data_IF_404008130592
#
_entry.id   IF_404008130592
#
_cell.length_a   1.000
_cell.length_b   1.000
_cell.length_c   1.000
_cell.angle_alpha   90.00
_cell.angle_beta   90.00
_cell.angle_gamma   90.00
#
_symmetry.space_group_name_H-M   'P 1'
#
loop_
_entity.id
_entity.type
_entity.pdbx_description
1 polymer ?
#
# COMPACT_ATOMS: atom_id res chain seq x y z
N UNK A 1 5.50 -3.47 31.64
CA UNK A 1 4.91 -2.85 30.76
C UNK A 1 3.51 -2.16 30.23
N UNK A 2 2.73 -1.30 30.51
CA UNK A 2 1.30 -1.30 29.85
C UNK A 2 1.72 -1.18 28.08
N UNK A 3 0.66 -2.25 27.39
CA UNK A 3 0.98 -1.69 26.00
C UNK A 3 0.05 -0.54 25.81
N UNK A 4 0.64 0.39 24.83
CA UNK A 4 0.90 2.15 24.19
C UNK A 4 -0.92 2.06 23.67
N UNK A 5 -1.84 2.23 23.71
CA UNK A 5 -3.21 2.04 23.21
C UNK A 5 -2.97 2.93 21.81
N UNK A 6 -3.55 1.60 21.19
CA UNK A 6 -3.31 1.69 19.29
C UNK A 6 -4.56 2.95 19.49
N UNK A 7 -4.50 4.20 18.62
CA UNK A 7 -5.52 4.97 17.66
C UNK A 7 -5.96 4.23 16.20
N UNK A 8 -6.89 3.22 16.40
CA UNK A 8 -7.39 1.96 15.59
C UNK A 8 -7.78 3.58 14.18
N UNK A 9 -8.48 4.39 14.35
CA UNK A 9 -9.08 5.23 13.36
C UNK A 9 -7.55 6.19 12.58
N UNK A 10 -6.41 6.32 13.56
CA UNK A 10 -5.40 6.90 12.87
C UNK A 10 -4.38 5.99 11.93
N UNK A 11 -4.18 4.55 12.41
CA UNK A 11 -3.92 3.93 11.74
C UNK A 11 -4.51 3.31 10.89
N UNK A 12 -5.72 3.32 10.31
CA UNK A 12 -6.30 3.32 9.19
C UNK A 12 -6.51 3.91 8.27
N UNK A 13 -5.92 5.18 8.84
CA UNK A 13 -5.74 6.27 7.92
C UNK A 13 -4.29 6.08 7.02
N UNK A 14 -3.63 5.93 7.43
CA UNK A 14 -2.44 4.83 7.55
C UNK A 14 -2.49 4.21 6.14
N UNK A 15 -3.38 3.28 6.35
CA UNK A 15 -3.23 2.30 5.58
C UNK A 15 -4.58 2.79 3.95
N UNK A 16 -5.51 3.43 4.69
CA UNK A 16 -5.94 4.09 2.92
C UNK A 16 -5.25 5.30 2.54
N UNK A 17 -4.69 6.06 2.86
CA UNK A 17 -3.18 6.78 2.18
C UNK A 17 -2.23 5.82 1.70
N UNK A 18 -1.71 5.31 2.42
CA UNK A 18 -0.85 4.25 1.81
C UNK A 18 -1.39 3.49 0.41
N UNK A 19 -2.79 3.06 0.36
CA UNK A 19 -3.31 2.53 -1.07
C UNK A 19 -3.41 3.72 -1.64
N UNK A 20 -4.11 4.64 -1.29
CA UNK A 20 -3.96 5.65 -2.37
C UNK A 20 -2.53 6.08 -3.35
N UNK A 21 -2.07 6.33 -2.44
CA UNK A 21 -0.29 7.01 -2.75
C UNK A 21 -0.18 5.82 -3.60
N UNK A 22 -0.22 4.13 -3.45
CA UNK A 22 0.35 3.13 -4.06
C UNK A 22 -0.19 3.66 -6.02
N UNK A 23 -1.30 3.64 -5.90
CA UNK A 23 -2.50 3.40 -6.63
C UNK A 23 -1.86 5.01 -8.15
N UNK A 24 -1.56 6.29 -7.62
CA UNK A 24 -1.55 7.43 -8.37
C UNK A 24 0.16 7.16 -9.00
N UNK A 25 1.22 6.45 -7.97
CA UNK A 25 2.70 6.10 -8.04
C UNK A 25 2.67 5.09 -9.25
N UNK A 26 1.52 3.88 -9.07
CA UNK A 26 2.03 2.94 -9.90
C UNK A 26 0.99 3.57 -11.27
N UNK A 27 -0.04 4.65 -11.16
CA UNK A 27 -0.58 5.10 -12.36
C UNK A 27 0.42 5.79 -13.28
N UNK A 28 1.35 6.81 -12.41
CA UNK A 28 1.82 7.62 -13.12
C UNK A 28 3.04 7.10 -13.94
N UNK A 29 3.90 6.06 -13.23
CA UNK A 29 4.67 5.26 -14.04
C UNK A 29 4.31 5.06 -15.43
N UNK A 30 2.72 4.40 -15.50
CA UNK A 30 2.23 3.74 -16.32
C UNK A 30 1.53 4.92 -17.61
N UNK A 31 1.16 6.14 -17.18
CA UNK A 31 1.46 7.06 -17.80
C UNK A 31 1.53 8.23 -18.02
N UNK A 32 3.07 8.31 -17.95
CA UNK A 32 4.00 9.44 -17.64
C UNK A 32 3.45 10.55 -18.55
N UNK A 33 3.20 10.40 -19.47
CA UNK A 33 2.31 11.58 -20.68
C UNK A 33 1.39 12.30 -20.37
N UNK A 34 0.71 12.39 -19.30
CA UNK A 34 -0.29 12.51 -19.01
C UNK A 34 0.14 13.68 -17.88
N UNK A 35 0.90 13.86 -16.81
CA UNK A 35 1.65 14.54 -16.03
C UNK A 35 3.22 14.83 -15.72
N UNK A 36 3.00 15.86 -17.22
CA UNK A 36 4.14 16.22 -17.32
C UNK A 36 5.02 17.15 -16.10
N UNK A 37 4.47 17.60 -15.46
CA UNK A 37 4.64 18.42 -14.18
C UNK A 37 4.73 17.60 -13.29
N UNK A 38 4.97 15.93 -13.46
CA UNK A 38 5.47 15.05 -11.99
C UNK A 38 6.52 14.94 -12.52
N UNK A 39 8.02 15.78 -11.81
CA UNK A 39 8.98 15.52 -11.97
C UNK A 39 9.84 14.65 -10.81
N UNK A 40 10.91 14.61 -10.63
CA UNK A 40 11.53 13.35 -9.92
C UNK A 40 11.40 14.22 -8.44
N UNK A 41 11.69 15.18 -8.51
CA UNK A 41 11.61 15.52 -6.93
C UNK A 41 9.62 15.55 -6.36
N UNK A 42 9.15 15.45 -6.80
CA UNK A 42 7.60 15.23 -6.54
C UNK A 42 7.22 13.87 -6.78
N UNK A 43 7.71 12.88 -7.55
CA UNK A 43 7.78 11.64 -7.43
C UNK A 43 8.40 11.09 -6.48
N UNK A 44 9.46 11.88 -5.95
CA UNK A 44 10.69 10.96 -4.22
C UNK A 44 9.62 11.71 -3.23
N UNK A 45 8.71 12.92 -3.77
CA UNK A 45 8.37 13.44 -2.37
C UNK A 45 6.88 12.48 -2.32
N UNK A 46 6.54 11.72 -2.96
CA UNK A 46 5.32 10.94 -3.55
C UNK A 46 5.93 9.48 -2.45
N UNK A 47 6.75 9.10 -3.39
CA UNK A 47 7.47 7.79 -2.60
C UNK A 47 8.02 8.04 -0.92
N UNK A 48 8.35 9.15 -0.24
CA UNK A 48 9.02 8.91 0.54
C UNK A 48 7.35 9.49 1.85
N UNK A 49 6.01 9.98 1.23
CA UNK A 49 4.89 9.90 2.09
C UNK A 49 4.38 8.41 1.64
N UNK A 50 4.41 7.62 0.87
CA UNK A 50 3.97 6.29 1.02
C UNK A 50 4.83 5.58 2.06
N UNK A 51 5.80 5.94 2.30
CA UNK A 51 6.76 4.89 2.45
C UNK A 51 6.38 5.66 4.41
N UNK A 52 6.38 6.53 4.78
CA UNK A 52 5.77 7.09 6.08
C UNK A 52 4.38 6.26 6.35
N UNK A 53 3.64 6.27 5.55
CA UNK A 53 2.60 5.61 5.88
C UNK A 53 2.43 4.25 6.12
N UNK A 54 3.30 3.57 4.91
CA UNK A 54 3.45 2.01 5.18
C UNK A 54 4.06 1.73 6.31
N UNK A 55 5.42 2.59 7.15
CA UNK A 55 5.89 2.97 8.67
C UNK A 55 4.67 2.90 9.49
N UNK A 56 4.10 3.68 9.26
CA UNK A 56 3.32 3.74 10.30
C UNK A 56 2.02 2.55 10.87
N UNK A 57 2.12 1.57 9.79
CA UNK A 57 1.54 -0.02 9.37
C UNK A 57 2.16 -0.59 10.41
N UNK A 58 3.50 -0.56 10.50
CA UNK A 58 4.55 -1.27 10.92
C UNK A 58 4.62 -1.30 12.47
N UNK A 59 5.31 0.49 12.97
CA UNK A 59 4.79 0.36 14.17
C UNK A 59 3.42 0.11 14.84
N UNK A 60 2.26 0.10 14.25
CA UNK A 60 1.29 -0.33 14.97
C UNK A 60 1.44 -2.02 14.78
N UNK A 61 2.34 -2.71 14.32
CA UNK A 61 2.56 -3.88 14.30
C UNK A 61 1.22 -4.94 14.10
N UNK A 62 0.89 -6.02 14.99
CA UNK A 62 -0.04 -6.91 14.84
C UNK A 62 -1.23 -6.03 14.50
N UNK A 63 -1.62 -4.61 14.97
CA UNK A 63 -3.02 -4.60 14.72
C UNK A 63 -2.61 -3.54 13.13
N UNK A 64 -2.00 -2.84 13.15
CA UNK A 64 -1.57 -2.51 11.78
C UNK A 64 -1.82 -3.56 10.34
N UNK A 65 -1.34 -4.43 10.52
CA UNK A 65 -1.49 -5.80 9.69
C UNK A 65 -3.21 -5.98 9.78
N UNK A 66 -3.76 -6.17 11.19
CA UNK A 66 -5.27 -6.41 11.22
C UNK A 66 -6.03 -5.51 10.13
N UNK A 67 -5.78 -4.13 10.57
CA UNK A 67 -6.67 -3.20 9.79
C UNK A 67 -6.22 -3.24 8.61
N UNK A 68 -4.92 -3.62 7.65
CA UNK A 68 -4.49 -3.30 6.58
C UNK A 68 -5.29 -4.56 5.84
N UNK A 69 -5.91 -5.55 6.70
CA UNK A 69 -6.45 -6.83 6.25
C UNK A 69 -7.84 -6.62 6.29
N UNK A 70 -8.28 -5.93 6.87
CA UNK A 70 -9.45 -5.32 7.15
C UNK A 70 -10.25 -4.38 6.00
N UNK A 71 -9.43 -3.38 5.57
CA UNK A 71 -9.72 -2.79 4.82
C UNK A 71 -9.65 -3.18 3.42
N UNK A 72 -8.69 -4.66 2.97
CA UNK A 72 -8.64 -5.32 1.64
C UNK A 72 -10.21 -6.21 1.74
N UNK A 73 -10.62 -6.38 2.85
CA UNK A 73 -11.99 -7.22 2.82
C UNK A 73 -12.59 -6.38 2.60
N UNK A 74 -13.14 -4.68 3.20
CA UNK A 74 -13.82 -3.82 3.00
C UNK A 74 -13.60 -3.23 1.22
N UNK A 75 -12.64 -3.12 0.66
CA UNK A 75 -12.69 -2.63 -0.71
C UNK A 75 -11.27 -3.30 -1.40
N UNK A 76 -11.15 -4.74 -1.79
CA UNK A 76 -10.67 -5.66 -2.40
C UNK A 76 -9.82 -4.94 -3.83
N UNK A 77 -9.33 -3.77 -3.83
CA UNK A 77 -8.68 -3.56 -5.04
C UNK A 77 -6.81 -3.15 -4.99
N UNK A 78 -6.26 -2.97 -6.04
CA UNK A 78 -4.88 -3.28 -6.14
C UNK A 78 -4.09 -2.66 -4.95
N UNK A 79 -4.46 -1.53 -4.29
CA UNK A 79 -3.80 -0.35 -3.68
C UNK A 79 -3.55 -0.73 -2.28
N UNK A 80 -5.40 -1.42 -1.79
CA UNK A 80 -5.27 -2.40 -0.61
C UNK A 80 -4.41 -3.40 -0.62
N UNK A 81 -4.59 -4.63 -1.42
CA UNK A 81 -3.91 -5.51 -1.57
C UNK A 81 -2.45 -5.42 -1.59
N UNK A 82 -1.88 -4.67 -2.19
CA UNK A 82 -0.63 -3.76 -1.91
C UNK A 82 -0.22 -3.84 -0.67
N UNK A 83 -0.92 -3.04 0.51
CA UNK A 83 -0.55 -2.46 1.47
C UNK A 83 -0.81 -4.05 2.32
N UNK A 84 -1.72 -4.45 1.89
CA UNK A 84 -1.79 -5.96 2.75
C UNK A 84 -0.51 -6.58 2.54
N UNK A 85 -0.06 -6.78 1.73
CA UNK A 85 1.01 -7.64 1.42
C UNK A 85 2.35 -7.15 1.81
N UNK A 86 2.66 -5.61 1.50
CA UNK A 86 3.83 -4.56 2.72
C UNK A 86 3.71 -4.83 4.07
N UNK A 87 2.79 -4.87 4.11
CA UNK A 87 2.33 -5.20 5.60
C UNK A 87 2.70 -6.48 6.58
N UNK A 88 2.55 -7.94 6.14
CA UNK A 88 3.22 -8.88 6.12
C UNK A 88 4.90 -9.22 5.70
N UNK A 89 5.41 -7.62 5.04
CA UNK A 89 6.89 -8.01 4.51
C UNK A 89 7.52 -8.49 6.21
N UNK A 90 8.92 -8.97 5.95
CA UNK A 90 9.43 -9.54 6.89
C UNK A 90 10.45 -8.12 7.47
N UNK A 91 10.83 -7.74 6.85
CA UNK A 91 11.89 -6.76 6.37
C UNK A 91 11.29 -5.37 6.00
N UNK A 92 11.55 -4.28 6.00
CA UNK A 92 10.92 -2.64 5.53
C UNK A 92 11.46 -3.14 3.79
N UNK A 93 10.44 -2.77 3.36
CA UNK A 93 10.35 -3.01 1.73
C UNK A 93 10.57 -1.47 1.16
N UNK A 94 11.98 -0.92 1.04
CA UNK A 94 11.41 0.52 -0.58
C UNK A 94 10.79 0.21 -1.33
N UNK A 95 9.92 1.34 -1.71
CA UNK A 95 9.49 1.16 -3.19
C UNK A 95 10.11 1.75 -4.05
N UNK A 96 11.32 1.99 -4.05
CA UNK A 96 12.32 1.98 -5.00
C UNK A 96 13.16 0.72 -5.95
N UNK A 97 12.98 -0.45 -4.42
CA UNK A 97 13.69 -1.38 -4.92
C UNK A 97 12.62 -2.39 -5.04
N UNK A 98 11.31 -2.42 -5.29
CA UNK A 98 10.79 -3.12 -6.09
C UNK A 98 10.83 -3.53 -7.55
N UNK A 99 10.32 -4.69 -7.82
CA UNK A 99 10.42 -4.97 -9.11
C UNK A 99 8.38 -4.83 -9.35
N UNK A 100 8.37 -3.76 -10.09
CA UNK A 100 7.27 -3.50 -10.09
C UNK A 100 6.34 -4.13 -11.16
N UNK A 101 7.17 -5.19 -12.40
CA UNK A 101 6.20 -5.75 -13.10
C UNK A 101 5.72 -6.59 -12.39
N UNK A 102 6.50 -7.64 -11.49
CA UNK A 102 6.52 -8.59 -10.64
C UNK A 102 5.68 -8.36 -9.70
N UNK A 103 5.69 -7.10 -9.18
CA UNK A 103 4.38 -6.71 -8.30
C UNK A 103 3.29 -6.55 -8.75
N UNK A 104 2.70 -5.55 -10.26
CA UNK A 104 1.72 -6.09 -10.81
C UNK A 104 0.99 -6.94 -10.99
N UNK A 105 1.96 -8.13 -11.70
CA UNK A 105 2.05 -9.64 -12.29
C UNK A 105 0.89 -9.83 -10.99
N UNK A 106 1.41 -9.90 -9.70
CA UNK A 106 1.15 -10.47 -8.55
C UNK A 106 -0.24 -9.82 -8.13
N UNK A 107 -0.08 -8.46 -7.97
CA UNK A 107 -1.57 -7.94 -7.78
C UNK A 107 -3.16 -8.38 -8.81
N UNK A 108 -2.71 -8.37 -9.90
CA UNK A 108 -3.67 -8.73 -10.75
C UNK A 108 -3.96 -10.41 -11.02
N UNK A 109 -2.91 -11.11 -10.46
CA UNK A 109 -3.53 -12.66 -10.34
C UNK A 109 -4.15 -12.96 -9.62
N UNK A 110 -4.06 -12.01 -8.24
CA UNK A 110 -4.69 -12.32 -6.50
C UNK A 110 -5.77 -12.22 -6.78
N UNK A 111 -6.03 -10.61 -7.32
CA UNK A 111 -7.04 -9.92 -7.39
C UNK A 111 -8.38 -11.11 -8.43
N UNK A 112 -8.19 -11.48 -9.73
CA UNK A 112 -8.75 -12.72 -10.40
C UNK A 112 -9.04 -13.53 -9.73
N UNK A 113 -8.12 -13.72 -9.05
CA UNK A 113 -8.10 -15.55 -8.05
C UNK A 113 -9.35 -15.22 -7.39
N UNK A 114 -9.38 -13.82 -6.80
CA UNK A 114 -10.61 -13.43 -5.23
C UNK A 114 -12.03 -13.58 -6.15
N UNK A 115 -11.71 -12.75 -6.79
CA UNK A 115 -12.70 -13.01 -7.79
C UNK A 115 -13.99 -13.82 -8.35
N UNK A 116 -12.73 -14.66 -8.89
CA UNK A 116 -13.45 -16.54 -9.18
C UNK A 116 -13.73 -17.25 -8.14
N UNK A 117 -13.44 -16.95 -6.54
CA UNK A 117 -13.52 -17.44 -5.64
C UNK A 117 -15.05 -16.61 -4.81
N UNK A 118 -15.79 -15.99 -5.31
CA UNK A 118 -16.69 -15.04 -4.57
C UNK A 118 -18.05 -15.53 -5.78
N UNK A 119 -17.75 -16.24 -6.47
CA UNK A 119 -19.46 -16.85 -7.71
C UNK A 119 -19.52 -17.85 -7.32
#
# INVERSE_FOLDING_TARGET
MTKVPILRNIVRQHAEMAAHLWTVYDHHLQHLEENPDMNENHLASLVERLEAHLDGLRVAGEEGRNIARTQYEEFPESGELFVLRISEAKAPVRIGDLNLDKVRAFLSTTLRRGLQQAV
#
